data_IF_133973082008
#
_entry.id   IF_133973082008
#
_cell.length_a   1.000
_cell.length_b   1.000
_cell.length_c   1.000
_cell.angle_alpha   90.00
_cell.angle_beta   90.00
_cell.angle_gamma   90.00
#
_symmetry.space_group_name_H-M   'P 1'
#
loop_
_entity.id
_entity.type
_entity.pdbx_description
1 polymer ?
#
# COMPACT_ATOMS: atom_id res chain seq x y z
N UNK A 1 -0.41 15.21 6.27
CA UNK A 1 -0.21 13.83 6.05
C UNK A 1 -1.47 13.24 6.39
N UNK A 2 -2.26 12.61 4.84
CA UNK A 2 -3.71 12.57 4.46
C UNK A 2 -3.73 10.87 4.87
N UNK A 3 -3.70 10.49 5.51
CA UNK A 3 -4.07 9.39 6.51
C UNK A 3 -5.34 8.90 5.65
N UNK A 4 -5.73 8.55 4.88
CA UNK A 4 -7.19 7.75 4.16
C UNK A 4 -7.83 6.66 5.12
N UNK A 5 -8.45 7.63 6.15
CA UNK A 5 -8.97 6.63 7.29
C UNK A 5 -10.34 5.74 7.28
N UNK A 6 -10.96 5.75 5.88
CA UNK A 6 -11.85 5.44 5.32
C UNK A 6 -12.39 4.29 4.17
N UNK A 7 -10.50 3.64 3.81
CA UNK A 7 -9.88 3.58 2.71
C UNK A 7 -10.34 1.56 3.55
N UNK A 8 -11.25 1.05 3.07
CA UNK A 8 -11.11 -0.58 4.05
C UNK A 8 -11.71 -1.91 3.10
N UNK A 9 -11.45 -2.57 3.07
CA UNK A 9 -11.70 -3.84 2.36
C UNK A 9 -13.15 -3.93 1.60
N UNK A 10 -13.98 -3.37 1.94
CA UNK A 10 -15.39 -3.24 1.70
C UNK A 10 -15.34 -2.12 0.08
N UNK A 11 -14.84 -1.10 0.26
CA UNK A 11 -14.26 0.42 -0.91
C UNK A 11 -13.60 -0.04 -1.84
N UNK A 12 -12.97 -1.28 -1.14
CA UNK A 12 -11.78 -2.04 -2.04
C UNK A 12 -13.05 -3.12 -3.21
N UNK A 13 -13.71 -3.69 -2.31
CA UNK A 13 -14.72 -4.44 -3.04
C UNK A 13 -15.73 -4.06 -4.25
N UNK A 14 -15.70 -2.72 -3.80
CA UNK A 14 -17.03 -1.99 -5.32
C UNK A 14 -15.85 -1.49 -6.24
N UNK A 15 -14.76 -1.37 -5.60
CA UNK A 15 -13.51 -0.76 -6.69
C UNK A 15 -14.16 -1.91 -7.63
N UNK A 16 -13.10 -2.82 -6.93
CA UNK A 16 -12.88 -4.16 -7.72
C UNK A 16 -14.21 -4.82 -8.71
N UNK A 17 -15.20 -4.53 -8.39
CA UNK A 17 -16.43 -5.04 -8.93
C UNK A 17 -16.74 -3.81 -10.14
N UNK A 18 -16.93 -2.74 -9.77
CA UNK A 18 -17.39 -1.60 -10.68
C UNK A 18 -16.46 -1.13 -11.66
N UNK A 19 -15.45 -1.37 -11.60
CA UNK A 19 -14.11 -1.15 -12.16
C UNK A 19 -13.00 -2.20 -13.00
N UNK A 20 -13.32 -3.29 -13.43
CA UNK A 20 -12.48 -4.48 -14.61
C UNK A 20 -11.90 -3.65 -15.56
N UNK A 21 -12.30 -2.44 -15.62
CA UNK A 21 -10.97 -2.12 -16.56
C UNK A 21 -10.35 -1.36 -16.28
N UNK A 22 -10.21 -1.49 -14.51
CA UNK A 22 -8.75 -0.79 -13.99
C UNK A 22 -7.58 -1.25 -14.38
N UNK A 23 -6.56 -0.01 -14.43
CA UNK A 23 -5.17 -0.23 -15.17
C UNK A 23 -4.00 0.15 -14.11
N UNK A 24 -4.29 0.55 -13.05
CA UNK A 24 -3.56 1.86 -12.15
C UNK A 24 -4.60 1.06 -11.02
N UNK A 25 -3.83 1.11 -10.02
CA UNK A 25 -4.25 1.19 -8.26
C UNK A 25 -3.47 1.23 -7.15
N UNK A 26 -3.09 2.46 -6.42
CA UNK A 26 -2.86 2.91 -5.49
C UNK A 26 -3.76 2.76 -4.15
N UNK A 27 -2.80 2.35 -3.51
CA UNK A 27 -3.79 1.78 -1.48
C UNK A 27 -2.58 1.87 -0.92
N UNK A 28 -1.43 3.15 -0.79
CA UNK A 28 -0.72 3.26 0.13
C UNK A 28 -1.54 4.19 1.08
N UNK A 29 -0.50 3.86 1.70
CA UNK A 29 -1.36 4.50 3.30
C UNK A 29 -2.35 3.77 3.65
N UNK A 30 -3.42 2.79 3.40
CA UNK A 30 -4.78 2.20 3.69
C UNK A 30 -4.12 1.03 4.55
N UNK A 31 -4.26 1.50 5.54
CA UNK A 31 -3.89 0.14 6.81
C UNK A 31 -4.92 -0.48 6.85
N UNK A 32 -5.79 0.03 6.45
CA UNK A 32 -7.31 -1.62 6.73
C UNK A 32 -7.74 -2.52 5.80
N UNK A 33 -6.39 -2.12 4.49
CA UNK A 33 -6.47 -3.29 3.36
C UNK A 33 -5.81 -4.41 3.80
N UNK A 34 -6.63 -5.69 3.38
CA UNK A 34 -6.04 -6.86 3.86
C UNK A 34 -5.70 -7.60 2.40
N UNK A 35 -5.04 -8.66 2.96
CA UNK A 35 -4.44 -9.82 1.76
C UNK A 35 -6.40 -10.31 0.90
N UNK A 36 -7.43 -9.76 1.68
CA UNK A 36 -8.96 -10.52 0.78
C UNK A 36 -9.36 -9.94 -0.31
N UNK A 37 -9.06 -8.29 -0.04
CA UNK A 37 -8.76 -7.04 -1.01
C UNK A 37 -8.19 -7.18 -2.15
N UNK A 38 -6.99 -7.72 -1.92
CA UNK A 38 -5.88 -8.22 -3.13
C UNK A 38 -5.89 -9.72 -3.75
N UNK A 39 -6.61 -9.90 -3.63
CA UNK A 39 -7.66 -11.13 -4.28
C UNK A 39 -8.59 -10.93 -4.95
N UNK A 40 -9.50 -9.68 -4.34
CA UNK A 40 -10.95 -9.71 -5.29
C UNK A 40 -10.11 -8.47 -6.20
N UNK A 41 -9.48 -7.97 -6.17
CA UNK A 41 -8.76 -7.10 -7.52
C UNK A 41 -8.13 -8.29 -8.11
N UNK A 42 -7.91 -9.21 -8.09
CA UNK A 42 -6.45 -9.30 -8.68
C UNK A 42 -7.71 -10.06 -9.86
N UNK A 43 -8.89 -11.23 -9.38
CA UNK A 43 -9.94 -11.68 -9.92
C UNK A 43 -10.80 -10.58 -10.97
N UNK A 44 -10.81 -9.50 -10.31
CA UNK A 44 -12.06 -8.90 -11.09
C UNK A 44 -11.40 -7.92 -12.21
N UNK A 45 -10.10 -7.02 -11.76
CA UNK A 45 -9.30 -6.34 -12.37
C UNK A 45 -8.63 -6.82 -12.93
N UNK A 46 -8.71 -7.79 -14.11
CA UNK A 46 -8.10 -8.17 -14.94
C UNK A 46 -6.87 -7.32 -15.69
N UNK A 47 -7.29 -6.56 -16.10
CA UNK A 47 -5.93 -5.09 -16.71
C UNK A 47 -5.16 -5.11 -15.90
N UNK A 48 -5.53 -4.66 -14.78
CA UNK A 48 -4.38 -4.19 -13.75
C UNK A 48 -2.94 -4.47 -14.04
N UNK A 49 -2.21 -3.34 -14.31
CA UNK A 49 -1.03 -3.21 -14.84
C UNK A 49 0.08 -3.00 -13.77
N UNK A 50 -0.21 -1.52 -13.18
CA UNK A 50 0.15 -1.47 -12.10
C UNK A 50 -0.49 -1.61 -10.02
N UNK A 51 -0.37 -1.58 -9.53
CA UNK A 51 -0.77 -1.84 -8.50
C UNK A 51 0.48 -1.08 -7.34
N UNK A 52 0.20 0.02 -6.30
CA UNK A 52 0.98 0.57 -5.22
C UNK A 52 0.55 0.34 -3.92
N UNK A 53 1.57 -0.26 -3.32
CA UNK A 53 0.96 -0.18 -1.66
C UNK A 53 2.18 -0.31 -0.87
N UNK A 54 2.28 1.36 -0.52
CA UNK A 54 3.36 2.09 0.38
C UNK A 54 2.74 2.52 1.54
N UNK A 55 3.07 1.18 2.47
CA UNK A 55 2.91 1.46 3.62
C UNK A 55 3.54 2.26 5.11
N UNK A 56 4.87 2.29 4.52
CA UNK A 56 5.80 3.11 4.77
C UNK A 56 5.78 4.56 4.29
N UNK A 57 5.00 5.39 5.63
CA UNK A 57 5.25 6.90 5.46
C UNK A 57 7.36 6.76 5.87
N UNK A 58 7.78 7.93 5.04
CA UNK A 58 9.31 7.67 5.48
C UNK A 58 9.69 8.66 6.60
N UNK A 59 9.77 7.90 7.74
CA UNK A 59 9.35 8.65 9.28
C UNK A 59 9.77 7.31 9.64
N UNK A 60 10.90 7.61 10.33
CA UNK A 60 11.42 7.41 12.27
C UNK A 60 11.25 6.31 12.53
N UNK A 61 12.75 4.88 12.44
CA UNK A 61 12.09 3.66 13.23
C UNK A 61 12.11 3.59 14.35
N UNK A 62 12.03 4.58 14.71
CA UNK A 62 11.52 4.68 16.25
C UNK A 62 9.75 4.66 15.98
N UNK A 63 9.25 4.94 15.96
CA UNK A 63 7.89 4.35 15.43
C UNK A 63 7.56 3.14 15.12
N UNK A 64 8.11 2.19 14.59
CA UNK A 64 8.14 1.18 14.85
C UNK A 64 8.84 0.01 15.60
N UNK A 65 9.27 0.57 16.11
CA UNK A 65 10.19 -0.52 17.17
C UNK A 65 8.92 -1.02 17.62
N UNK A 66 9.39 -2.55 17.89
CA UNK A 66 7.99 -3.68 18.60
C UNK A 66 7.31 -4.03 17.58
N UNK A 67 6.61 -3.20 16.84
CA UNK A 67 5.51 -3.88 15.98
C UNK A 67 6.67 -4.74 14.61
N UNK A 68 7.33 -4.08 14.16
CA UNK A 68 8.08 -4.71 12.89
C UNK A 68 9.19 -5.56 13.32
N UNK A 69 10.15 -6.57 12.79
CA UNK A 69 11.57 -7.56 13.37
C UNK A 69 12.14 -6.16 12.89
N UNK A 70 13.54 -5.85 13.63
CA UNK A 70 14.92 -5.16 13.63
C UNK A 70 15.05 -5.25 12.32
N UNK A 71 15.75 -6.61 11.60
CA UNK A 71 16.22 -6.68 10.69
C UNK A 71 15.51 -6.00 9.63
N UNK A 72 14.06 -6.18 9.23
CA UNK A 72 13.66 -5.50 8.32
C UNK A 72 13.74 -3.56 8.79
N UNK A 73 13.84 -3.28 9.57
CA UNK A 73 14.13 -1.51 9.93
C UNK A 73 15.45 -1.05 9.21
N UNK A 74 16.31 -2.42 10.23
CA UNK A 74 17.90 -2.12 9.14
C UNK A 74 18.04 -2.28 7.85
N UNK A 75 17.24 -3.02 7.53
CA UNK A 75 17.33 -3.43 5.95
C UNK A 75 16.94 -2.40 4.91
N UNK A 76 15.98 -1.53 5.86
CA UNK A 76 15.36 0.14 4.78
C UNK A 76 16.58 0.80 4.66
N UNK A 77 16.84 1.11 3.24
CA UNK A 77 17.78 2.01 2.66
C UNK A 77 17.55 3.79 3.69
N UNK A 78 18.26 4.13 4.15
CA UNK A 78 18.14 5.45 4.77
C UNK A 78 18.62 6.05 3.66
N UNK A 79 18.57 5.93 2.31
CA UNK A 79 18.90 6.91 1.59
C UNK A 79 17.47 7.75 1.00
N UNK A 80 17.69 9.08 2.10
CA UNK A 80 16.74 10.04 2.17
C UNK A 80 17.44 10.87 0.52
N UNK A 81 16.94 10.98 0.13
CA UNK A 81 17.22 12.42 -1.20
C UNK A 81 18.72 12.43 -1.75
N UNK A 82 19.27 10.96 -2.30
CA UNK A 82 20.09 11.05 -3.01
C UNK A 82 19.95 11.81 -4.38
N UNK A 83 19.16 12.85 -4.74
CA UNK A 83 19.47 13.62 -6.13
C UNK A 83 20.26 13.01 -6.81
N UNK A 84 19.62 12.45 -8.34
CA UNK A 84 20.83 12.40 -9.54
C UNK A 84 21.28 13.56 -9.71
N UNK A 85 22.86 13.86 -9.22
CA UNK A 85 23.91 14.00 -9.92
C UNK A 85 24.92 13.01 -11.23
#
# INVERSE_FOLDING_TARGET
MRSCPRVTDDSISKIAVGCPKLRELDISYCYEITHESLVLIGRNCTNLKVLKRNLMNWLDPSQHVGIVPADYLNACPQDGDAEAA
#
